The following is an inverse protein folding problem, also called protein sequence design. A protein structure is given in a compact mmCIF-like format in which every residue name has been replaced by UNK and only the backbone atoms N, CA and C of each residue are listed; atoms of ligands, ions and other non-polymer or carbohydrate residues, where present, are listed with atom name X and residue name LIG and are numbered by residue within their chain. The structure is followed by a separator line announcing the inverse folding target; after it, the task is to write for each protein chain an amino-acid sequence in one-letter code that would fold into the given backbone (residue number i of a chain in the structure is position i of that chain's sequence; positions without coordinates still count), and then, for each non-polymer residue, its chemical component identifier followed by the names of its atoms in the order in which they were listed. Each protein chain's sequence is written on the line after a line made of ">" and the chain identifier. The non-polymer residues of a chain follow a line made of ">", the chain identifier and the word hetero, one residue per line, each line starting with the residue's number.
data_IF_739618442642
#
_entry.id   IF_739618442642
#
_cell.length_a   1.000
_cell.length_b   1.000
_cell.length_c   1.000
_cell.angle_alpha   90.00
_cell.angle_beta   90.00
_cell.angle_gamma   90.00
#
_symmetry.space_group_name_H-M   'P 1'
#
loop_
_entity.id
_entity.type
_entity.pdbx_description
1 polymer ?
#
# COMPACT_ATOMS: atom_id res chain seq x y z
N UNK A 1 10.94 -11.74 24.81
CA UNK A 1 10.53 -10.32 24.56
C UNK A 1 10.05 -10.72 23.52
N UNK A 2 9.44 -9.27 23.09
CA UNK A 2 8.84 -9.05 21.75
C UNK A 2 9.58 -8.93 20.70
N UNK A 3 9.74 -9.47 19.44
CA UNK A 3 10.69 -9.65 18.57
C UNK A 3 10.43 -7.48 18.05
N UNK A 4 11.64 -7.42 17.35
CA UNK A 4 11.64 -5.83 16.96
C UNK A 4 11.18 -5.88 15.23
N UNK A 5 10.78 -5.07 14.92
CA UNK A 5 10.82 -5.21 13.50
C UNK A 5 12.05 -4.85 13.19
N UNK A 6 12.69 -5.09 11.73
CA UNK A 6 13.43 -4.78 11.09
C UNK A 6 13.46 -3.96 10.26
N UNK A 7 14.53 -2.67 10.41
CA UNK A 7 14.77 -1.45 9.50
C UNK A 7 16.04 -1.90 8.69
N UNK A 8 15.28 -1.61 7.42
CA UNK A 8 16.37 -1.34 6.04
C UNK A 8 16.87 -0.59 6.44
N UNK A 9 18.10 -0.51 5.79
CA UNK A 9 18.70 1.00 5.35
C UNK A 9 18.96 0.69 4.19
N UNK A 10 18.63 1.84 3.26
CA UNK A 10 18.42 1.83 1.82
C UNK A 10 20.46 2.13 2.16
N UNK A 11 20.57 1.71 0.69
CA UNK A 11 22.52 1.99 0.87
C UNK A 11 22.38 3.42 -0.33
N UNK A 12 23.21 3.84 -0.07
CA UNK A 12 23.63 4.99 -1.43
C UNK A 12 23.84 4.82 -2.65
N UNK A 13 24.88 3.57 -2.94
CA UNK A 13 24.58 3.01 -4.26
C UNK A 13 23.29 2.55 -5.05
N UNK A 14 22.21 2.50 -3.71
CA UNK A 14 20.90 2.27 -4.65
C UNK A 14 20.08 3.42 -5.32
N UNK A 15 20.52 4.22 -4.05
CA UNK A 15 19.86 5.33 -4.60
C UNK A 15 20.46 6.42 -5.66
N UNK A 16 21.37 6.04 -5.81
CA UNK A 16 22.58 6.79 -7.28
C UNK A 16 21.80 5.84 -8.39
N UNK A 17 21.55 5.09 -8.58
CA UNK A 17 20.75 4.09 -9.66
C UNK A 17 19.32 4.21 -9.42
N UNK A 18 18.60 5.24 -8.53
CA UNK A 18 17.08 5.35 -8.27
C UNK A 18 16.35 5.66 -9.17
N UNK A 19 14.84 6.01 -9.63
CA UNK A 19 14.11 6.74 -10.33
C UNK A 19 12.97 7.31 -9.40
N UNK A 20 13.42 8.40 -9.36
CA UNK A 20 11.90 9.44 -8.76
C UNK A 20 10.90 9.03 -9.21
N UNK A 21 10.34 9.32 -8.30
CA UNK A 21 8.14 8.76 -8.08
C UNK A 21 7.66 9.90 -8.31
N UNK A 22 7.14 10.85 -9.00
CA UNK A 22 6.53 11.80 -8.52
C UNK A 22 4.75 11.90 -8.68
N UNK A 23 4.49 11.07 -8.14
CA UNK A 23 2.96 11.05 -8.18
C UNK A 23 2.59 11.18 -6.15
N UNK A 24 2.22 11.98 -5.83
CA UNK A 24 1.92 12.11 -4.44
C UNK A 24 2.73 13.49 -3.89
N UNK A 25 2.64 13.71 -2.74
CA UNK A 25 3.51 14.68 -1.75
C UNK A 25 4.57 14.58 -1.61
N UNK A 26 4.69 13.06 -1.23
CA UNK A 26 6.10 12.41 0.09
C UNK A 26 6.98 12.54 -1.02
N UNK A 27 8.40 12.87 -0.63
CA UNK A 27 9.56 12.55 -1.37
C UNK A 27 9.66 10.91 -1.28
N UNK A 28 9.60 10.47 -2.27
CA UNK A 28 10.08 8.87 -2.73
C UNK A 28 11.01 8.57 -4.00
N UNK A 29 11.20 7.49 -3.73
CA UNK A 29 12.07 6.95 -5.22
C UNK A 29 11.99 5.80 -5.45
N UNK A 30 11.98 4.99 -6.21
CA UNK A 30 12.24 3.51 -6.56
C UNK A 30 13.82 3.04 -6.51
N UNK A 31 13.92 2.04 -6.31
CA UNK A 31 15.32 1.65 -6.04
C UNK A 31 14.81 -0.08 -6.18
N UNK A 32 16.36 -0.93 -6.34
CA UNK A 32 16.01 -2.23 -6.85
C UNK A 32 17.14 -2.71 -5.39
N UNK A 33 16.24 -3.66 -4.29
CA UNK A 33 16.93 -4.20 -3.39
C UNK A 33 17.11 -5.52 -3.55
N UNK A 34 18.18 -5.85 -3.10
CA UNK A 34 18.79 -7.69 -3.55
C UNK A 34 17.98 -8.85 -3.13
N UNK A 35 17.29 -8.49 -1.81
CA UNK A 35 16.47 -9.44 -1.89
C UNK A 35 15.36 -9.40 -1.90
N UNK A 36 14.67 -7.98 -1.96
CA UNK A 36 12.94 -7.82 -2.49
C UNK A 36 12.84 -7.43 -4.30
N UNK A 37 13.49 -6.96 -4.20
CA UNK A 37 13.77 -6.59 -5.42
C UNK A 37 13.41 -5.17 -5.98
N UNK A 38 12.65 -4.83 -6.62
CA UNK A 38 12.16 -3.63 -7.21
C UNK A 38 11.40 -2.86 -6.39
N UNK A 39 11.52 -1.95 -5.31
CA UNK A 39 11.21 -1.07 -4.19
C UNK A 39 11.32 0.28 -3.92
N UNK A 40 9.71 0.49 -3.50
CA UNK A 40 9.91 1.92 -2.98
C UNK A 40 9.75 2.44 -1.51
N UNK A 41 10.96 3.70 -1.85
CA UNK A 41 11.02 4.28 -0.18
C UNK A 41 10.06 5.28 -0.25
N UNK A 42 9.30 5.58 1.07
CA UNK A 42 8.73 6.86 1.21
C UNK A 42 9.19 7.35 2.43
N UNK A 43 9.88 8.63 2.38
CA UNK A 43 10.20 9.57 3.38
C UNK A 43 9.42 9.88 4.29
N UNK A 44 9.52 9.76 5.82
CA UNK A 44 8.53 10.00 6.74
C UNK A 44 8.96 11.46 6.70
N UNK A 45 7.92 12.15 7.16
CA UNK A 45 8.04 13.84 7.72
C UNK A 45 8.19 13.46 9.02
N UNK A 46 9.14 14.66 9.69
CA UNK A 46 9.76 14.47 11.03
C UNK A 46 8.46 14.53 12.20
N UNK A 47 8.27 13.94 13.03
CA UNK A 47 7.59 13.92 14.38
C UNK A 47 6.11 13.60 13.78
N UNK A 48 5.65 12.81 12.63
CA UNK A 48 4.35 12.92 12.54
C UNK A 48 3.67 11.10 12.80
N UNK A 49 5.11 10.45 13.00
CA UNK A 49 4.92 8.69 12.85
C UNK A 49 4.39 7.97 11.86
N UNK A 50 4.06 8.68 10.91
CA UNK A 50 3.94 8.11 9.26
C UNK A 50 4.61 7.07 9.24
N UNK A 51 5.85 6.56 9.61
CA UNK A 51 6.23 5.35 9.27
C UNK A 51 6.31 3.57 9.98
N UNK A 52 6.17 3.97 11.52
CA UNK A 52 5.73 3.18 12.18
C UNK A 52 4.00 3.04 12.37
N UNK A 53 3.44 4.26 11.70
CA UNK A 53 1.83 3.85 11.78
C UNK A 53 1.53 3.37 10.54
N UNK A 54 2.18 3.49 9.23
CA UNK A 54 2.13 2.75 8.44
C UNK A 54 2.46 0.88 8.03
N UNK A 55 3.29 0.83 8.76
CA UNK A 55 3.95 -0.86 9.25
C UNK A 55 3.44 -1.22 10.33
N UNK A 56 2.36 -0.75 11.30
CA UNK A 56 1.32 -1.03 12.33
C UNK A 56 0.18 -1.87 11.36
N UNK A 57 -0.25 -0.44 10.20
CA UNK A 57 -0.97 -0.37 9.97
C UNK A 57 -0.94 -2.01 8.99
N UNK A 58 -0.03 -2.18 8.19
CA UNK A 58 0.29 -3.62 7.49
C UNK A 58 0.17 -4.77 8.03
N UNK A 59 0.98 -4.59 9.26
CA UNK A 59 0.54 -5.91 10.32
C UNK A 59 -0.37 -5.90 10.61
N UNK A 60 -1.40 -5.22 10.50
CA UNK A 60 -2.95 -5.35 11.14
C UNK A 60 -3.75 -6.06 9.92
N UNK A 61 -3.77 -4.94 9.01
CA UNK A 61 -3.86 -5.94 7.60
C UNK A 61 -3.69 -7.98 7.10
N UNK A 62 -2.55 -7.94 7.63
CA UNK A 62 -1.58 -9.46 7.50
C UNK A 62 -2.26 -10.41 8.83
N UNK A 63 -2.70 -10.07 10.38
CA UNK A 63 -3.24 -10.57 10.71
C UNK A 63 -4.88 -10.62 10.44
N UNK A 64 -5.22 -9.80 9.64
CA UNK A 64 -6.60 -9.77 9.39
C UNK A 64 -6.54 -10.41 8.01
N UNK A 65 -5.68 -11.10 7.76
CA UNK A 65 -6.18 -11.41 6.26
C UNK A 65 -6.38 -10.90 4.83
N UNK A 66 -6.04 -9.56 5.42
CA UNK A 66 -6.72 -8.47 4.11
C UNK A 66 -5.53 -8.23 2.93
N UNK A 67 -5.28 -8.16 1.74
CA UNK A 67 -4.79 -8.20 1.16
C UNK A 67 -3.72 -6.49 1.09
N UNK A 68 -2.67 -6.60 0.85
CA UNK A 68 -1.88 -5.34 1.54
C UNK A 68 -0.31 -5.50 0.59
N UNK A 69 -0.19 -4.13 0.16
CA UNK A 69 1.33 -4.03 0.14
C UNK A 69 2.20 -4.21 1.20
N UNK A 70 3.45 -4.90 1.49
CA UNK A 70 4.06 -5.53 2.17
C UNK A 70 4.98 -3.77 2.45
N UNK A 71 5.37 -3.43 3.53
CA UNK A 71 6.12 -1.99 4.42
C UNK A 71 7.10 -2.95 5.53
N UNK A 72 7.91 -1.98 5.39
CA UNK A 72 8.99 -2.56 5.93
C UNK A 72 9.61 -1.31 6.75
N UNK A 73 10.33 -1.27 7.90
CA UNK A 73 10.92 0.17 8.58
C UNK A 73 11.95 0.57 7.85
N UNK A 74 12.28 1.63 6.98
CA UNK A 74 13.52 1.76 6.65
C UNK A 74 14.18 3.09 6.85
N UNK A 75 15.47 3.58 6.77
CA UNK A 75 16.53 4.47 6.53
C UNK A 75 17.34 4.80 5.86
N UNK A 76 17.23 5.90 5.00
CA UNK A 76 17.96 6.56 3.80
C UNK A 76 18.68 7.72 4.34
N UNK A 77 19.82 8.27 4.53
CA UNK A 77 20.99 9.27 4.50
C UNK A 77 20.24 9.71 6.16
N UNK A 78 19.98 8.66 7.17
CA UNK A 78 19.65 9.11 8.52
C UNK A 78 18.15 9.58 8.89
N UNK A 79 17.20 9.85 7.12
CA UNK A 79 15.76 10.66 7.42
C UNK A 79 14.93 9.13 7.44
N UNK A 80 13.85 9.01 8.30
CA UNK A 80 13.29 7.89 8.78
C UNK A 80 12.41 7.76 7.61
N UNK A 81 11.35 6.26 6.86
CA UNK A 81 10.86 6.09 6.22
C UNK A 81 10.64 4.47 5.99
N UNK A 82 9.65 4.57 4.65
CA UNK A 82 9.36 2.65 4.72
C UNK A 82 10.04 3.02 3.49
N UNK A 83 9.87 1.02 3.27
CA UNK A 83 10.13 0.68 1.91
C UNK A 83 9.30 -0.64 1.74
N UNK A 84 8.52 -0.50 0.36
CA UNK A 84 7.36 -1.00 0.07
C UNK A 84 7.99 -2.26 -1.35
N UNK A 85 7.83 -3.24 -0.84
CA UNK A 85 8.25 -3.86 -2.37
C UNK A 85 7.27 -3.56 -3.51
N UNK A 86 7.20 -3.61 -5.02
CA UNK A 86 6.58 -3.86 -5.71
C UNK A 86 5.96 -4.99 -5.77
N UNK A 87 4.37 -4.67 -5.67
CA UNK A 87 3.29 -5.14 -5.86
C UNK A 87 2.76 -6.42 -7.34
N UNK A 88 3.68 -5.23 -8.34
CA UNK A 88 3.22 -5.49 -9.60
C UNK A 88 3.49 -6.75 -9.90
N UNK A 89 2.69 -7.86 -10.91
CA UNK A 89 3.28 -8.70 -11.46
C UNK A 89 4.36 -8.81 -12.74
N UNK A 90 4.81 -9.62 -13.54
CA UNK A 90 5.22 -9.57 -14.63
C UNK A 90 4.49 -9.25 -15.55
N UNK A 91 4.84 -7.55 -16.46
CA UNK A 91 3.95 -7.44 -17.29
C UNK A 91 2.65 -6.60 -16.93
N UNK A 92 2.50 -6.70 -15.53
CA UNK A 92 1.70 -5.50 -14.51
C UNK A 92 1.21 -4.71 -15.22
N UNK A 93 0.13 -3.85 -14.85
CA UNK A 93 0.17 -2.12 -14.79
C UNK A 93 -0.18 -1.89 -13.85
N UNK A 94 0.18 -0.45 -13.37
CA UNK A 94 -1.08 -0.34 -12.24
C UNK A 94 -1.78 1.12 -12.89
N UNK A 95 -3.31 0.79 -12.19
CA UNK A 95 -4.57 1.31 -12.71
C UNK A 95 -4.95 2.16 -11.53
N UNK A 96 -4.37 3.20 -11.03
CA UNK A 96 -5.18 3.85 -9.81
C UNK A 96 -6.63 3.86 -9.73
N UNK A 97 -6.64 3.76 -8.46
CA UNK A 97 -8.73 3.40 -8.01
C UNK A 97 -9.25 4.82 -8.54
N UNK A 98 -8.74 6.04 -8.91
CA UNK A 98 -9.71 7.17 -9.23
C UNK A 98 -9.84 7.08 -10.44
N UNK A 99 -9.23 6.51 -11.89
CA UNK A 99 -9.18 6.38 -13.33
C UNK A 99 -10.22 5.35 -13.39
N UNK A 100 -10.08 3.91 -12.00
CA UNK A 100 -11.50 3.22 -11.89
C UNK A 100 -12.39 3.85 -11.86
N UNK A 101 -12.00 4.84 -10.82
CA UNK A 101 -13.93 5.14 -9.92
C UNK A 101 -13.44 7.00 -11.14
N UNK A 102 -15.04 6.88 -12.27
CA UNK A 102 -14.54 8.23 -12.67
C UNK A 102 -14.16 9.22 -12.56
N UNK A 103 -13.69 10.61 -12.51
CA UNK A 103 -12.85 11.31 -12.05
C UNK A 103 -13.72 12.40 -11.20
N UNK A 104 -14.82 12.61 -11.56
CA UNK A 104 -15.83 13.60 -11.15
C UNK A 104 -16.97 12.82 -10.04
N UNK A 105 -16.41 11.96 -9.69
CA UNK A 105 -17.33 11.11 -8.95
C UNK A 105 -17.14 11.24 -7.06
N UNK A 106 -17.79 11.76 -6.04
CA UNK A 106 -17.63 12.11 -4.99
C UNK A 106 -17.47 10.92 -4.13
N UNK A 107 -16.23 10.88 -3.30
CA UNK A 107 -15.81 9.81 -2.63
C UNK A 107 -17.06 9.46 -1.96
N UNK A 108 -17.96 8.98 -2.04
CA UNK A 108 -19.05 8.21 -0.97
C UNK A 108 -18.89 6.94 -1.53
N UNK A 109 -18.98 6.50 -0.19
CA UNK A 109 -18.81 5.05 -0.24
C UNK A 109 -19.60 4.30 -1.02
N UNK A 110 -20.56 4.09 -1.27
CA UNK A 110 -21.96 4.11 -2.41
C UNK A 110 -21.41 3.44 -3.63
N UNK A 111 -20.77 5.30 -4.35
CA UNK A 111 -20.05 5.22 -5.55
C UNK A 111 -19.05 4.45 -5.93
N UNK A 112 -18.09 4.28 -4.97
CA UNK A 112 -16.97 3.04 -4.70
C UNK A 112 -17.37 1.65 -5.06
N UNK A 113 -18.63 1.37 -3.92
CA UNK A 113 -18.97 0.14 -3.78
C UNK A 113 -20.04 -0.52 -5.32
N UNK A 114 -20.48 0.41 -5.95
CA UNK A 114 -21.22 0.34 -7.28
C UNK A 114 -20.44 0.32 -8.41
N UNK A 115 -19.21 0.96 -8.22
CA UNK A 115 -17.80 1.03 -9.72
C UNK A 115 -17.31 -0.10 -9.53
N UNK A 116 -17.02 -0.49 -8.29
CA UNK A 116 -16.30 -1.90 -7.98
C UNK A 116 -17.13 -3.19 -8.60
N UNK A 117 -18.68 -3.53 -7.86
CA UNK A 117 -19.47 -4.43 -8.26
C UNK A 117 -19.69 -3.97 -10.16
N UNK A 118 -19.86 -2.87 -10.64
CA UNK A 118 -19.84 -3.09 -12.16
C UNK A 118 -19.02 -3.08 -13.02
N UNK A 119 -17.41 -2.88 -12.49
CA UNK A 119 -15.93 -3.11 -13.00
C UNK A 119 -16.09 -4.11 -13.16
N UNK A 120 -16.30 -5.45 -12.87
CA UNK A 120 -15.80 -6.93 -12.78
C UNK A 120 -14.90 -7.06 -11.81
N UNK A 121 -14.24 -6.06 -10.79
CA UNK A 121 -12.99 -6.06 -10.29
C UNK A 121 -12.98 -7.17 -9.54
N UNK A 122 -11.91 -7.78 -9.66
CA UNK A 122 -11.39 -9.39 -9.32
C UNK A 122 -10.99 -9.42 -8.00
N UNK A 123 -11.04 -10.50 -7.24
CA UNK A 123 -9.85 -10.18 -6.55
C UNK A 123 -8.74 -10.14 -6.54
N UNK A 124 -7.55 -9.88 -5.65
CA UNK A 124 -6.45 -9.70 -5.59
C UNK A 124 -5.51 -11.22 -6.13
N UNK A 125 -4.51 -11.01 -7.26
CA UNK A 125 -3.94 -12.51 -8.23
C UNK A 125 -3.49 -12.95 -6.75
N UNK A 126 -3.35 -14.24 -6.35
CA UNK A 126 -2.88 -15.45 -5.60
C UNK A 126 -3.33 -15.09 -4.10
N UNK A 127 -4.10 -14.34 -3.79
CA UNK A 127 -4.82 -14.15 -2.36
C UNK A 127 -5.54 -15.23 -2.40
N UNK A 128 -5.88 -15.67 -0.65
CA UNK A 128 -6.64 -16.18 -0.18
C UNK A 128 -7.49 -15.69 0.76
N UNK A 129 -8.90 -15.30 0.52
CA UNK A 129 -9.76 -14.70 0.95
C UNK A 129 -9.89 -15.78 2.23
N UNK A 130 -10.36 -14.73 3.45
CA UNK A 130 -11.15 -15.31 4.65
C UNK A 130 -12.47 -15.88 4.13
N UNK A 131 -12.49 -17.41 4.86
CA UNK A 131 -14.36 -17.87 4.63
C UNK A 131 -15.43 -16.50 5.02
N UNK A 132 -15.64 -16.21 3.85
CA UNK A 132 -17.48 -15.62 3.84
C UNK A 132 -16.89 -14.22 2.58
N UNK A 133 -15.54 -14.24 2.46
CA UNK A 133 -15.19 -13.61 1.37
C UNK A 133 -14.69 -13.98 0.12
N UNK A 134 -15.94 -13.24 -1.06
CA UNK A 134 -15.96 -13.87 -2.54
C UNK A 134 -16.01 -12.85 -3.17
N UNK A 135 -16.26 -11.55 -2.74
CA UNK A 135 -16.36 -10.34 -4.01
C UNK A 135 -14.98 -9.29 -3.47
N UNK A 136 -14.54 -8.88 -4.14
CA UNK A 136 -13.88 -7.36 -4.34
C UNK A 136 -14.90 -6.53 -3.53
N UNK A 137 -16.21 -6.04 -3.46
CA UNK A 137 -16.81 -5.68 -2.72
C UNK A 137 -17.00 -5.99 -1.40
N UNK A 138 -17.06 -7.19 -1.13
CA UNK A 138 -16.55 -8.03 0.60
C UNK A 138 -15.39 -7.29 0.56
N UNK A 139 -14.07 -7.42 0.01
CA UNK A 139 -12.81 -7.29 0.18
C UNK A 139 -12.55 -5.80 0.60
N UNK A 140 -13.31 -5.09 -0.37
CA UNK A 140 -13.40 -3.54 0.38
C UNK A 140 -14.36 -3.24 2.05
N UNK A 141 -15.41 -3.90 1.71
CA UNK A 141 -16.08 -3.43 3.24
C UNK A 141 -14.82 -3.83 4.23
N UNK A 142 -14.28 -4.83 4.12
CA UNK A 142 -13.07 -5.27 5.17
C UNK A 142 -12.00 -3.92 5.18
N UNK A 143 -11.47 -3.20 4.02
CA UNK A 143 -11.07 -2.26 4.56
C UNK A 143 -11.82 -1.14 5.19
N UNK A 144 -12.99 -0.75 5.09
CA UNK A 144 -13.59 0.04 6.09
C UNK A 144 -13.66 -0.51 6.92
N UNK A 145 -13.76 -1.44 7.38
CA UNK A 145 -13.65 -1.62 8.73
C UNK A 145 -12.13 -1.81 9.50
N UNK A 146 -11.19 -2.21 8.79
CA UNK A 146 -10.21 -1.62 9.15
C UNK A 146 -9.90 -0.14 9.35
N UNK A 147 -10.48 1.08 8.63
CA UNK A 147 -9.77 1.77 8.57
C UNK A 147 -10.51 2.50 10.02
N UNK A 148 -11.92 2.29 10.04
CA UNK A 148 -12.47 2.62 11.66
C UNK A 148 -12.26 1.78 12.84
N UNK A 149 -11.39 1.03 13.11
CA UNK A 149 -10.88 -0.05 14.37
C UNK A 149 -9.54 0.83 13.71
N UNK A 150 -8.58 1.54 13.05
CA UNK A 150 -7.31 2.27 13.26
C UNK A 150 -7.80 3.70 12.95
N UNK A 151 -8.72 4.53 12.81
CA UNK A 151 -9.13 5.53 12.80
C UNK A 151 -8.22 6.14 11.49
N UNK A 152 -8.09 5.78 10.54
CA UNK A 152 -7.42 6.05 8.99
C UNK A 152 -8.54 6.87 8.18
N UNK A 153 -8.62 8.32 8.26
CA UNK A 153 -9.75 9.21 7.51
C UNK A 153 -8.97 9.60 6.08
N UNK A 154 -7.63 9.55 5.80
CA UNK A 154 -7.11 9.54 4.75
C UNK A 154 -7.17 8.02 3.55
N UNK A 155 -7.71 7.44 3.67
CA UNK A 155 -7.87 6.73 2.16
C UNK A 155 -8.11 7.03 1.04
N UNK A 156 -6.56 7.29 0.26
CA UNK A 156 -7.12 7.75 -1.14
C UNK A 156 -7.25 6.86 -1.90
N UNK A 157 -8.09 7.21 -2.65
CA UNK A 157 -8.34 5.83 -3.90
C UNK A 157 -7.57 5.27 -4.67
N UNK A 158 -6.62 5.37 -4.32
CA UNK A 158 -5.73 4.83 -4.54
C UNK A 158 -5.42 3.36 -3.90
N UNK A 159 -5.98 2.52 -4.64
CA UNK A 159 -6.07 0.82 -4.03
C UNK A 159 -4.73 -0.08 -4.46
N UNK A 160 -3.76 0.24 -3.91
CA UNK A 160 -2.40 -0.47 -4.19
C UNK A 160 -2.30 -1.82 -3.93
N UNK A 161 -3.26 -2.56 -4.92
CA UNK A 161 -3.40 -3.90 -4.84
C UNK A 161 -3.07 -4.57 -6.55
N UNK A 162 -2.52 -6.17 -6.10
CA UNK A 162 -2.64 -7.05 -7.00
C UNK A 162 -4.25 -7.06 -7.79
N UNK A 163 -4.50 -6.90 -8.70
CA UNK A 163 -5.72 -7.45 -9.42
C UNK A 163 -5.26 -7.98 -10.91
#
# INVERSE_FOLDING_TARGET
>A
MAEEFPIIVVPEAAYELSKTETMGTKYKFWFDDPSLGPCLYKQSRPNTGEDWAEKIAAELCKLLGLPHAQYELATWRSQRGTVSPSFLPDGGSFIPGNQVLSASAPHRVNIVLNAIADNSVNLPLDWVPPVGIETAVETFVGYLLLDAWIGNTDRQSILDFRF
#
